data_IF_686488712847
#
_entry.id   IF_686488712847
#
_cell.length_a   1.000
_cell.length_b   1.000
_cell.length_c   1.000
_cell.angle_alpha   90.00
_cell.angle_beta   90.00
_cell.angle_gamma   90.00
#
_symmetry.space_group_name_H-M   'P 1'
#
loop_
_entity.id
_entity.type
_entity.pdbx_description
1 polymer ?
#
# COMPACT_ATOMS: atom_id res chain seq x y z
N UNK A 1 -2.12 44.60 -28.89
CA UNK A 1 -2.45 44.18 -27.64
C UNK A 1 -3.50 43.50 -27.03
N UNK A 2 -3.11 41.96 -27.29
CA UNK A 2 -2.40 41.02 -26.97
C UNK A 2 -2.49 40.28 -25.14
N UNK A 3 -3.08 39.69 -25.03
CA UNK A 3 -3.43 38.31 -24.02
C UNK A 3 -4.20 37.35 -24.74
N UNK A 4 -3.58 36.55 -25.48
CA UNK A 4 -4.12 34.81 -26.10
C UNK A 4 -3.02 34.58 -25.35
N UNK A 5 -2.47 34.33 -24.34
CA UNK A 5 -1.23 33.27 -24.10
C UNK A 5 -1.48 32.25 -22.99
N UNK A 6 -1.68 30.96 -23.70
CA UNK A 6 -1.22 30.01 -22.86
C UNK A 6 -2.13 29.05 -21.82
N UNK A 7 -3.42 28.60 -22.30
CA UNK A 7 -3.67 27.54 -21.93
C UNK A 7 -3.48 26.58 -22.69
N UNK A 8 -2.06 25.80 -22.27
CA UNK A 8 -1.40 24.84 -23.24
C UNK A 8 -1.93 22.79 -22.59
N UNK A 9 -3.35 22.77 -22.53
CA UNK A 9 -3.85 21.52 -23.05
C UNK A 9 -3.31 20.91 -24.40
N UNK A 10 -2.05 19.91 -23.63
CA UNK A 10 -1.74 18.98 -24.65
C UNK A 10 -2.53 17.69 -24.48
N UNK A 11 -3.39 17.43 -25.76
CA UNK A 11 -4.21 16.22 -25.57
C UNK A 11 -3.15 15.49 -25.29
N UNK A 12 -2.95 14.39 -24.39
CA UNK A 12 -2.21 12.64 -24.52
C UNK A 12 -2.96 12.17 -25.22
N UNK A 13 -2.96 11.63 -26.94
CA UNK A 13 -3.69 10.75 -26.84
C UNK A 13 -2.97 9.41 -26.26
N UNK A 14 -3.70 8.91 -25.68
CA UNK A 14 -2.87 7.45 -24.99
C UNK A 14 -3.25 6.73 -26.02
N UNK A 15 -2.49 5.98 -27.08
CA UNK A 15 -2.38 5.05 -27.86
C UNK A 15 -2.55 3.67 -27.45
N UNK A 16 -2.43 4.02 -26.47
CA UNK A 16 -1.87 2.33 -25.37
C UNK A 16 -3.06 2.17 -24.73
N UNK A 17 -3.71 1.04 -24.76
CA UNK A 17 -4.65 0.90 -23.42
C UNK A 17 -4.46 0.59 -22.10
N UNK A 18 -2.98 1.57 -21.55
CA UNK A 18 -2.68 1.67 -20.45
C UNK A 18 -2.59 3.05 -19.86
N UNK A 19 -3.73 3.47 -19.90
CA UNK A 19 -4.32 5.50 -19.44
C UNK A 19 -3.12 5.53 -17.83
N UNK A 20 -1.88 5.06 -17.63
CA UNK A 20 -1.33 5.17 -16.60
C UNK A 20 0.21 5.52 -17.06
N UNK A 21 0.38 6.80 -16.91
CA UNK A 21 1.98 7.46 -16.86
C UNK A 21 2.75 6.91 -16.09
N UNK A 22 3.61 6.07 -16.53
CA UNK A 22 4.06 5.14 -15.34
C UNK A 22 5.93 5.62 -15.85
N UNK A 23 7.03 5.85 -14.85
CA UNK A 23 8.48 5.49 -15.33
C UNK A 23 8.66 3.66 -15.72
N UNK A 24 9.43 3.71 -16.39
CA UNK A 24 10.31 2.49 -16.64
C UNK A 24 10.24 1.66 -15.85
N UNK A 25 11.46 2.23 -14.52
CA UNK A 25 11.41 1.41 -13.56
C UNK A 25 10.88 1.04 -12.43
N UNK A 26 9.76 1.94 -12.66
CA UNK A 26 8.14 1.51 -11.56
C UNK A 26 7.77 0.14 -12.45
N UNK A 27 7.91 -0.37 -13.71
CA UNK A 27 7.35 -1.25 -14.34
C UNK A 27 8.50 -2.43 -14.34
N UNK A 28 9.90 -2.41 -14.46
CA UNK A 28 10.38 -2.79 -14.73
C UNK A 28 11.05 -3.31 -12.87
N UNK A 29 10.75 -2.71 -12.12
CA UNK A 29 11.08 -2.86 -10.93
C UNK A 29 9.73 -3.90 -10.51
N UNK A 30 8.46 -3.74 -10.04
CA UNK A 30 7.34 -4.31 -10.14
C UNK A 30 7.17 -5.65 -10.65
N UNK A 31 7.67 -6.17 -12.11
CA UNK A 31 7.97 -6.70 -12.91
C UNK A 31 8.43 -7.97 -11.99
N UNK A 32 9.87 -7.40 -12.04
CA UNK A 32 10.99 -8.22 -11.21
C UNK A 32 10.70 -8.59 -9.59
N UNK A 33 9.66 -7.74 -8.32
CA UNK A 33 9.33 -8.01 -7.14
C UNK A 33 8.12 -8.85 -7.66
N UNK A 34 7.15 -9.31 -8.60
CA UNK A 34 6.12 -10.36 -9.07
C UNK A 34 6.64 -11.42 -8.98
N UNK A 35 8.12 -11.37 -9.99
CA UNK A 35 8.43 -12.69 -10.83
C UNK A 35 8.58 -12.91 -9.54
N UNK A 36 9.69 -12.75 -8.19
CA UNK A 36 10.27 -12.89 -7.24
C UNK A 36 9.19 -13.34 -6.49
N UNK A 37 7.94 -12.92 -6.25
CA UNK A 37 6.95 -13.31 -5.10
C UNK A 37 6.22 -14.66 -5.49
N UNK A 38 6.16 -14.79 -7.50
CA UNK A 38 5.71 -16.44 -8.01
C UNK A 38 6.64 -17.58 -7.87
N UNK A 39 8.05 -17.22 -7.81
CA UNK A 39 9.00 -18.06 -7.58
C UNK A 39 9.55 -18.44 -6.36
N UNK A 40 9.40 -17.07 -5.04
CA UNK A 40 9.92 -17.28 -3.73
C UNK A 40 8.81 -18.00 -2.76
N UNK A 41 7.70 -17.13 -2.85
CA UNK A 41 6.86 -17.37 -2.29
C UNK A 41 6.73 -18.64 -1.15
N UNK A 42 6.12 -18.54 -0.30
CA UNK A 42 6.05 -19.99 0.39
C UNK A 42 4.20 -19.54 1.59
N UNK A 43 3.60 -20.89 2.14
CA UNK A 43 2.22 -20.66 2.91
C UNK A 43 2.82 -20.47 3.82
N UNK A 44 3.92 -20.61 4.37
CA UNK A 44 4.39 -20.20 6.42
C UNK A 44 5.12 -18.76 6.64
N UNK A 45 5.65 -18.57 5.64
CA UNK A 45 6.20 -17.28 5.38
C UNK A 45 5.58 -16.49 4.08
N UNK A 46 5.37 -14.92 4.73
CA UNK A 46 5.15 -14.19 3.50
C UNK A 46 5.78 -13.92 2.79
N UNK A 47 5.82 -13.34 1.21
CA UNK A 47 7.11 -12.21 0.88
C UNK A 47 6.09 -11.08 0.91
N UNK A 48 7.63 -10.17 1.44
CA UNK A 48 7.11 -8.90 2.55
C UNK A 48 7.63 -8.20 1.37
N UNK A 49 6.98 -6.59 0.88
CA UNK A 49 7.27 -5.83 0.00
C UNK A 49 7.00 -4.60 0.71
N UNK A 50 8.04 -3.32 0.78
CA UNK A 50 7.96 -2.57 2.15
C UNK A 50 8.45 -1.29 1.61
N UNK A 51 7.41 -0.42 1.04
CA UNK A 51 7.37 0.92 0.78
C UNK A 51 8.22 2.17 1.64
N UNK A 52 9.38 2.36 1.60
CA UNK A 52 9.84 3.41 2.20
C UNK A 52 10.43 4.70 1.63
N UNK A 53 10.93 5.81 2.31
CA UNK A 53 11.48 6.72 1.66
C UNK A 53 10.76 8.27 1.98
N UNK A 54 11.27 9.28 1.78
CA UNK A 54 10.52 10.46 2.25
C UNK A 54 9.05 10.80 1.70
N UNK A 55 8.71 12.05 3.08
CA UNK A 55 7.17 12.36 2.40
C UNK A 55 7.22 13.14 0.70
N UNK A 56 6.29 12.72 -0.44
CA UNK A 56 6.03 13.18 -1.34
C UNK A 56 6.89 12.17 -2.65
N UNK A 57 7.31 11.32 -2.37
CA UNK A 57 8.07 10.55 -3.27
C UNK A 57 7.67 9.55 -4.45
N UNK A 58 6.53 9.44 -3.70
CA UNK A 58 5.38 8.81 -4.97
C UNK A 58 5.32 7.27 -4.40
N UNK A 59 5.52 7.46 -3.31
CA UNK A 59 5.66 6.02 -2.28
C UNK A 59 3.95 4.76 -2.24
N UNK A 60 3.10 5.59 -1.98
CA UNK A 60 1.40 5.69 -2.18
C UNK A 60 1.47 5.14 -3.94
N UNK A 61 1.75 6.32 -4.91
CA UNK A 61 1.60 5.48 -6.59
C UNK A 61 1.90 4.60 -7.02
N UNK A 62 3.36 3.85 -6.31
CA UNK A 62 4.12 3.10 -6.39
C UNK A 62 3.20 1.72 -5.96
N UNK A 63 2.92 1.72 -4.71
CA UNK A 63 2.01 0.98 -3.92
C UNK A 63 0.56 0.98 -4.73
N UNK A 64 -0.22 1.45 -5.05
CA UNK A 64 -0.94 1.35 -5.88
C UNK A 64 -0.77 1.03 -7.06
N UNK A 65 0.19 0.95 -7.99
CA UNK A 65 0.72 0.53 -9.05
C UNK A 65 1.28 -1.51 -9.22
N UNK A 66 2.32 -1.48 -7.72
CA UNK A 66 2.23 -3.04 -7.33
C UNK A 66 1.23 -3.44 -7.53
N UNK A 67 0.47 -3.10 -6.57
CA UNK A 67 -1.05 -4.08 -6.00
C UNK A 67 -1.93 -4.28 -7.65
N UNK A 68 -2.27 -2.93 -7.97
CA UNK A 68 -2.95 -3.35 -9.21
C UNK A 68 -2.35 -4.41 -10.18
N UNK A 69 -0.76 -4.27 -10.65
CA UNK A 69 -0.27 -5.42 -11.57
C UNK A 69 -0.27 -6.93 -10.97
N UNK A 70 -0.07 -6.60 -9.19
CA UNK A 70 0.42 -8.13 -8.75
C UNK A 70 -1.13 -8.76 -8.19
N UNK A 71 -2.51 -8.34 -8.82
CA UNK A 71 -4.05 -8.32 -8.59
C UNK A 71 -4.28 -9.52 -10.03
N UNK A 72 -3.36 -9.32 -10.57
CA UNK A 72 -3.91 -10.52 -12.07
C UNK A 72 -3.38 -11.82 -11.69
N UNK A 73 -2.85 -12.11 -10.60
CA UNK A 73 -2.02 -13.43 -9.75
C UNK A 73 -2.62 -13.96 -8.78
N UNK A 74 -3.71 -13.65 -8.20
CA UNK A 74 -4.48 -13.24 -7.14
C UNK A 74 -5.80 -14.97 -7.25
N UNK A 75 -5.37 -15.94 -6.41
CA UNK A 75 -6.28 -16.97 -6.62
C UNK A 75 -6.30 -17.53 -5.49
N UNK A 76 -6.62 -18.99 -5.59
CA UNK A 76 -6.66 -20.28 -4.42
C UNK A 76 -5.31 -20.20 -4.12
N UNK A 77 -4.61 -20.22 -5.04
CA UNK A 77 -2.78 -20.55 -4.01
C UNK A 77 -2.26 -18.58 -4.05
N UNK A 78 -2.49 -18.03 -4.24
CA UNK A 78 -1.96 -16.93 -3.77
C UNK A 78 -2.67 -15.39 -3.58
N UNK A 79 -2.33 -14.38 -2.44
CA UNK A 79 -3.00 -13.63 -2.12
C UNK A 79 -2.07 -12.27 -1.85
N UNK A 80 -2.81 -11.45 -1.64
CA UNK A 80 -2.19 -9.97 -1.92
C UNK A 80 -3.26 -9.42 -0.39
N UNK A 81 -1.88 -8.71 0.43
CA UNK A 81 -2.33 -8.13 1.55
C UNK A 81 -1.94 -6.77 1.65
N UNK A 82 -2.33 -5.42 1.89
CA UNK A 82 -2.02 -4.07 1.98
C UNK A 82 -2.18 -3.85 3.35
N UNK A 83 -0.84 -3.95 4.20
CA UNK A 83 -0.89 -3.03 5.38
C UNK A 83 -0.04 -1.56 5.28
N UNK A 84 -1.38 -0.91 5.84
CA UNK A 84 -1.35 0.50 5.98
C UNK A 84 -1.05 0.94 7.21
N UNK A 85 0.38 1.89 6.97
CA UNK A 85 1.16 1.98 8.26
C UNK A 85 1.30 3.60 8.02
N UNK A 86 0.61 4.28 7.27
CA UNK A 86 1.03 5.58 7.25
C UNK A 86 -0.35 6.50 7.66
N UNK A 87 -0.57 6.67 8.80
CA UNK A 87 -1.40 7.54 9.49
C UNK A 87 -1.78 8.75 8.88
N UNK A 88 -0.75 9.48 7.98
CA UNK A 88 -1.23 10.52 7.49
C UNK A 88 -1.68 10.49 5.83
N UNK A 89 -1.69 9.72 5.46
CA UNK A 89 -2.25 9.55 4.25
C UNK A 89 -2.75 7.91 4.23
N UNK A 90 -3.74 7.59 5.25
CA UNK A 90 -4.64 6.66 4.89
C UNK A 90 -4.92 6.18 3.56
N UNK A 91 -4.83 4.88 3.24
CA UNK A 91 -5.88 4.33 2.20
C UNK A 91 -6.71 2.95 3.01
N UNK A 92 -7.74 2.48 2.39
CA UNK A 92 -9.28 1.97 2.74
C UNK A 92 -9.38 2.89 4.02
N UNK A 93 -8.95 3.03 4.82
CA UNK A 93 -9.63 3.94 5.85
C UNK A 93 -9.63 5.32 5.98
N UNK A 94 -10.62 5.64 7.12
CA UNK A 94 -10.14 7.23 7.58
C UNK A 94 -8.86 7.34 8.18
N UNK A 95 -8.51 8.46 8.18
CA UNK A 95 -7.10 9.44 8.76
C UNK A 95 -7.03 8.72 10.33
N UNK A 96 -5.78 8.59 10.48
CA UNK A 96 -5.26 8.30 11.74
C UNK A 96 -5.50 6.67 12.52
N UNK A 97 -5.44 5.92 11.30
CA UNK A 97 -6.10 4.76 11.36
C UNK A 97 -4.34 3.71 10.69
N UNK A 98 -3.91 3.05 11.79
CA UNK A 98 -3.11 1.51 11.12
C UNK A 98 -4.01 0.45 10.78
N UNK A 99 -3.77 0.13 9.34
CA UNK A 99 -4.57 -1.00 9.17
C UNK A 99 -3.86 -2.00 7.95
N UNK A 100 -4.78 -3.78 8.16
CA UNK A 100 -3.98 -3.87 7.00
C UNK A 100 -5.42 -4.58 6.24
N UNK A 101 -5.55 -5.10 4.96
CA UNK A 101 -6.40 -5.40 3.98
C UNK A 101 -6.33 -6.36 3.20
N UNK A 102 -6.82 -7.57 3.10
CA UNK A 102 -7.03 -7.89 2.17
C UNK A 102 -7.14 -7.60 0.61
N UNK A 103 -6.44 -7.75 -0.31
CA UNK A 103 -7.01 -7.14 -1.97
C UNK A 103 -7.36 -8.00 -2.89
N UNK A 104 -8.25 -7.92 -3.54
CA UNK A 104 -9.11 -8.51 -4.25
C UNK A 104 -9.75 -7.77 -5.28
N UNK A 105 -9.62 -6.94 -5.63
CA UNK A 105 -10.24 -6.05 -6.65
C UNK A 105 -9.20 -4.55 -6.62
N UNK A 106 -8.97 -3.95 -8.16
CA UNK A 106 -8.29 -2.70 -8.72
C UNK A 106 -8.72 -1.54 -7.44
N UNK A 107 -7.51 -1.22 -7.33
CA UNK A 107 -7.59 0.48 -6.49
C UNK A 107 -7.33 0.91 -7.47
N UNK A 108 -8.47 2.02 -7.90
CA UNK A 108 -8.64 2.92 -9.14
C UNK A 108 -9.50 4.24 -7.92
N UNK A 109 -8.61 5.36 -8.87
CA UNK A 109 -9.25 6.74 -8.05
C UNK A 109 -8.15 7.13 -6.73
N UNK A 110 -8.91 8.57 -5.94
CA UNK A 110 -7.81 8.85 -4.71
C UNK A 110 -8.59 7.67 -3.43
N UNK A 111 -7.76 7.49 -2.39
CA UNK A 111 -8.19 6.82 -1.25
C UNK A 111 -9.88 7.29 -0.85
N UNK A 112 -10.14 8.04 -0.83
CA UNK A 112 -11.49 8.31 -0.25
C UNK A 112 -13.17 7.50 -1.15
N UNK A 113 -12.22 7.19 -2.25
CA UNK A 113 -13.27 6.63 -3.27
C UNK A 113 -13.69 4.93 -2.97
N UNK A 114 -12.67 4.68 -2.19
CA UNK A 114 -13.09 2.62 -1.43
C UNK A 114 -12.12 2.82 -0.21
N UNK A 115 -12.88 3.55 0.55
CA UNK A 115 -13.13 3.40 2.12
C UNK A 115 -13.64 2.34 1.97
N UNK A 116 -13.39 0.99 3.17
CA UNK A 116 -13.91 0.13 3.47
C UNK A 116 -14.51 -0.05 4.86
N UNK A 117 -15.82 0.51 4.84
CA UNK A 117 -16.17 0.48 6.19
C UNK A 117 -16.86 -1.20 6.24
N UNK A 118 -16.49 -2.06 5.78
CA UNK A 118 -16.58 -3.32 6.21
C UNK A 118 -15.49 -4.02 6.46
N UNK A 119 -14.71 -3.47 6.78
CA UNK A 119 -13.70 -4.12 7.18
C UNK A 119 -13.44 -5.17 8.40
N UNK A 120 -12.94 -6.02 9.12
CA UNK A 120 -12.89 -6.64 10.22
C UNK A 120 -12.62 -5.01 11.07
N UNK A 121 -13.57 -5.15 12.30
CA UNK A 121 -13.13 -3.96 13.24
C UNK A 121 -11.82 -4.20 14.14
N UNK A 122 -11.25 -5.62 14.35
CA UNK A 122 -9.74 -6.03 14.34
C UNK A 122 -9.07 -5.42 13.87
N UNK A 123 -8.88 -5.65 12.44
CA UNK A 123 -7.68 -5.15 11.62
C UNK A 123 -7.71 -3.93 11.17
N UNK A 124 -8.44 -2.95 12.31
CA UNK A 124 -8.57 -1.67 11.96
C UNK A 124 -7.87 -0.86 13.33
N UNK A 125 -6.67 0.20 13.84
CA UNK A 125 -6.72 0.41 15.16
C UNK A 125 -6.36 1.96 15.08
N UNK A 126 -7.28 2.61 15.74
CA UNK A 126 -7.61 4.07 15.40
C UNK A 126 -6.37 4.56 16.63
N UNK A 127 -5.39 5.36 15.84
CA UNK A 127 -4.14 5.60 16.89
C UNK A 127 -4.43 7.29 17.20
N UNK A 128 -5.07 8.17 16.72
CA UNK A 128 -5.51 9.34 17.03
C UNK A 128 -5.05 10.52 17.01
N UNK A 129 -3.56 10.16 16.36
CA UNK A 129 -2.81 11.58 15.68
C UNK A 129 -2.67 11.23 14.50
N UNK A 130 -2.39 12.47 13.37
CA UNK A 130 -1.51 12.56 12.13
C UNK A 130 -0.08 12.42 11.74
N UNK A 131 0.73 11.63 12.69
CA UNK A 131 1.57 11.44 13.06
C UNK A 131 2.35 10.49 14.26
N UNK A 132 3.51 10.05 13.99
CA UNK A 132 3.69 8.85 15.64
C UNK A 132 3.94 10.07 16.34
N UNK A 133 4.85 10.98 15.75
CA UNK A 133 5.49 11.67 17.28
C UNK A 133 4.89 11.98 18.21
N UNK A 134 3.77 11.90 18.63
CA UNK A 134 3.01 12.02 20.02
C UNK A 134 3.46 10.77 21.10
N UNK A 135 3.60 9.44 20.51
CA UNK A 135 3.58 8.21 20.90
C UNK A 135 4.13 7.42 20.06
N UNK A 136 5.69 7.32 19.85
CA UNK A 136 5.93 6.52 18.85
C UNK A 136 5.91 4.81 19.67
N UNK A 137 6.09 4.61 20.87
CA UNK A 137 5.67 3.44 21.23
C UNK A 137 4.48 2.77 21.02
N UNK A 138 3.55 3.23 21.22
CA UNK A 138 2.30 3.13 20.68
C UNK A 138 1.87 2.85 19.42
N UNK A 139 2.40 3.28 18.66
CA UNK A 139 2.47 3.05 17.36
C UNK A 139 3.28 2.08 17.09
N UNK A 140 3.96 1.76 16.76
CA UNK A 140 4.96 0.11 16.88
C UNK A 140 4.24 -0.86 17.72
N UNK A 141 3.50 -0.19 18.69
CA UNK A 141 2.87 -1.55 19.75
C UNK A 141 1.55 -2.21 18.47
N UNK A 142 1.13 -0.68 17.74
CA UNK A 142 -0.36 -1.04 16.78
C UNK A 142 0.47 -2.12 15.90
N UNK A 143 1.41 -1.57 15.37
CA UNK A 143 2.04 -2.58 14.13
C UNK A 143 2.37 -3.93 14.32
N UNK A 144 2.83 -3.77 15.86
CA UNK A 144 3.02 -5.24 16.00
C UNK A 144 1.99 -6.09 16.29
N UNK A 145 0.81 -5.32 16.68
CA UNK A 145 -0.61 -5.91 16.75
C UNK A 145 -1.35 -6.06 15.66
N UNK A 146 -1.19 -5.50 15.04
CA UNK A 146 -1.38 -5.76 13.33
C UNK A 146 -0.91 -6.77 12.56
N UNK A 147 0.25 -7.29 12.86
CA UNK A 147 1.09 -8.54 12.30
C UNK A 147 0.73 -9.71 13.20
N UNK A 148 0.44 -9.43 14.11
CA UNK A 148 0.04 -10.85 14.98
C UNK A 148 -1.58 -11.50 14.56
N UNK A 149 -2.49 -10.25 14.45
CA UNK A 149 -4.01 -10.64 14.16
C UNK A 149 -3.31 -11.04 12.62
N UNK A 150 -2.86 -10.35 11.77
CA UNK A 150 -2.82 -11.24 10.48
C UNK A 150 -2.17 -12.58 10.47
N UNK A 151 -1.11 -12.78 10.79
CA UNK A 151 -0.35 -14.49 11.17
C UNK A 151 -1.63 -15.17 11.68
N UNK A 152 -2.78 -14.78 12.40
CA UNK A 152 -3.42 -15.36 13.72
C UNK A 152 -4.78 -15.93 11.99
N UNK A 153 -4.77 -14.91 11.34
CA UNK A 153 -5.86 -15.07 10.35
C UNK A 153 -5.58 -15.94 9.30
N UNK A 154 -4.20 -15.41 8.70
CA UNK A 154 -3.72 -16.51 7.83
C UNK A 154 -3.30 -17.62 8.25
N UNK A 155 -2.96 -17.87 9.55
CA UNK A 155 -2.85 -19.66 9.80
C UNK A 155 -4.53 -20.26 9.76
N UNK A 156 -5.23 -19.19 9.73
CA UNK A 156 -7.03 -19.64 10.18
C UNK A 156 -7.61 -20.07 8.50
N UNK A 157 -6.91 -19.29 7.76
CA UNK A 157 -7.39 -19.46 6.01
C UNK A 157 -6.59 -20.45 5.64
N UNK A 158 -6.61 -20.56 4.52
CA UNK A 158 -6.29 -21.79 3.39
C UNK A 158 -4.70 -21.42 3.24
N UNK A 159 -3.87 -21.15 4.26
CA UNK A 159 -2.83 -20.60 3.78
C UNK A 159 -2.00 -20.40 2.72
N UNK A 160 -2.30 -19.02 1.89
CA UNK A 160 -1.73 -18.46 0.27
C UNK A 160 -0.14 -18.75 0.87
N UNK A 161 0.12 -18.21 -0.42
CA UNK A 161 1.63 -17.82 -0.37
C UNK A 161 1.23 -16.53 -0.69
N UNK A 162 1.02 -15.69 0.74
CA UNK A 162 1.05 -14.06 0.29
C UNK A 162 1.79 -13.39 -0.02
N UNK A 163 1.37 -12.02 -0.41
CA UNK A 163 2.59 -11.09 -0.55
C UNK A 163 1.95 -10.17 0.10
N UNK A 164 2.54 -9.50 1.10
CA UNK A 164 2.52 -8.42 1.99
C UNK A 164 3.09 -7.39 1.77
N UNK A 165 2.36 -6.28 0.85
CA UNK A 165 2.51 -4.81 0.49
C UNK A 165 2.44 -3.62 1.73
N UNK A 166 3.85 -3.32 2.37
CA UNK A 166 3.09 -2.16 4.02
C UNK A 166 3.71 -1.10 3.07
N UNK A 167 2.83 -0.25 3.13
CA UNK A 167 3.19 1.04 3.04
C UNK A 167 3.39 2.07 4.49
N UNK A 168 4.14 2.78 4.24
CA UNK A 168 5.26 3.26 5.55
C UNK A 168 4.94 4.97 5.78
N UNK A 169 5.13 5.55 6.66
CA UNK A 169 5.44 7.00 7.12
C UNK A 169 6.19 8.00 6.17
N UNK A 170 6.66 8.62 6.20
CA UNK A 170 7.49 9.39 5.10
C UNK A 170 8.97 9.77 6.33
N UNK A 171 8.75 9.15 6.99
CA UNK A 171 9.92 9.46 8.28
C UNK A 171 11.46 9.01 7.85
N UNK A 172 12.41 10.09 7.64
CA UNK A 172 13.94 9.66 7.10
C UNK A 172 15.06 9.45 8.35
N UNK A 173 14.37 10.51 8.96
CA UNK A 173 15.01 10.81 10.03
C UNK A 173 13.89 10.33 11.48
N UNK A 174 14.76 10.35 12.50
CA UNK A 174 14.71 10.07 13.70
C UNK A 174 14.88 10.58 15.02
N UNK A 175 14.13 10.90 15.93
CA UNK A 175 15.11 10.54 17.44
C UNK A 175 14.78 9.58 18.20
N UNK A 176 15.38 8.35 18.15
CA UNK A 176 15.29 7.53 18.98
C UNK A 176 16.28 8.08 20.25
N UNK A 177 14.92 8.71 21.15
CA UNK A 177 15.80 9.24 22.45
C UNK A 177 15.60 7.70 23.45
N UNK A 178 16.77 6.95 23.91
CA UNK A 178 16.96 6.13 24.60
C UNK A 178 16.02 6.15 25.96
#
# INVERSE_FOLDING_TARGET
MQLEQDLYIRLIETTDQTAVITREEFISTTDKIIKRWLNEANEDVPFVVLTCGEKDMGKSIFTRYLINRALDHINSTFGLTYFDCDIGQCEFTIGDCLSYTDIETPLLGPPCSHIKSNAKSDRLLYYGFVSPQPAPVRYLQYVNRLRQLWNIDHKNANKKRSMIVVNTMGWVTGKYEK
#
